data_IF_502398887229
#
_entry.id   IF_502398887229
#
_cell.length_a   1.000
_cell.length_b   1.000
_cell.length_c   1.000
_cell.angle_alpha   90.00
_cell.angle_beta   90.00
_cell.angle_gamma   90.00
#
_symmetry.space_group_name_H-M   'P 1'
#
loop_
_entity.id
_entity.type
_entity.pdbx_description
1 polymer ?
#
# COMPACT_ATOMS: atom_id res chain seq x y z
N UNK A 1 -2.26 -37.88 -23.16
CA UNK A 1 -1.63 -36.59 -23.47
C UNK A 1 -2.18 -35.31 -21.97
N UNK A 2 -0.95 -35.81 -21.09
CA UNK A 2 -1.77 -35.10 -19.90
C UNK A 2 -0.76 -33.64 -19.75
N UNK A 3 -1.82 -32.70 -19.56
CA UNK A 3 -1.86 -31.54 -19.14
C UNK A 3 -1.22 -31.38 -18.01
N UNK A 4 -0.12 -31.45 -17.43
CA UNK A 4 0.68 -31.51 -16.13
C UNK A 4 0.67 -29.71 -15.62
N UNK A 5 -0.21 -28.79 -15.76
CA UNK A 5 -0.11 -27.35 -15.76
C UNK A 5 -0.68 -26.76 -14.68
N UNK A 6 -1.89 -27.64 -13.79
CA UNK A 6 -2.91 -27.04 -12.93
C UNK A 6 -1.96 -26.54 -11.36
N UNK A 7 -0.90 -26.65 -11.12
CA UNK A 7 0.20 -26.71 -9.84
C UNK A 7 0.64 -25.59 -9.67
N UNK A 8 1.85 -25.75 -10.63
CA UNK A 8 2.25 -24.53 -10.69
C UNK A 8 1.63 -22.69 -11.22
N UNK A 9 0.72 -22.84 -11.54
CA UNK A 9 -0.13 -21.81 -11.57
C UNK A 9 -0.45 -21.21 -10.62
N UNK A 10 -1.69 -22.12 -9.44
CA UNK A 10 -1.96 -21.29 -8.33
C UNK A 10 -0.86 -20.05 -7.48
N UNK A 11 0.43 -20.87 -7.43
CA UNK A 11 1.15 -19.52 -6.88
C UNK A 11 1.67 -18.86 -7.40
N UNK A 12 1.68 -18.91 -8.77
CA UNK A 12 2.11 -17.46 -9.60
C UNK A 12 0.65 -16.69 -9.79
N UNK A 13 -0.22 -17.13 -9.73
CA UNK A 13 -1.81 -16.26 -9.59
C UNK A 13 -1.85 -15.56 -8.15
N UNK A 14 -1.09 -16.16 -7.35
CA UNK A 14 -1.42 -15.88 -5.78
C UNK A 14 -0.44 -14.53 -5.67
N UNK A 15 0.48 -14.86 -6.16
CA UNK A 15 1.69 -14.09 -6.19
C UNK A 15 1.06 -12.63 -7.25
N UNK A 16 0.51 -13.13 -7.96
CA UNK A 16 0.18 -11.99 -8.63
C UNK A 16 -0.96 -10.59 -7.85
N UNK A 17 -1.96 -11.42 -7.44
CA UNK A 17 -3.14 -11.55 -6.76
C UNK A 17 -2.36 -10.66 -5.51
N UNK A 18 -1.43 -10.76 -4.48
CA UNK A 18 -0.72 -9.92 -3.54
C UNK A 18 0.08 -9.25 -4.01
N UNK A 19 0.71 -9.19 -5.16
CA UNK A 19 1.17 -8.00 -5.81
C UNK A 19 0.48 -6.48 -6.32
N UNK A 20 -0.71 -7.36 -6.35
CA UNK A 20 -1.52 -6.05 -7.02
C UNK A 20 -2.62 -5.36 -6.05
N UNK A 21 -3.17 -6.09 -4.79
CA UNK A 21 -3.45 -6.00 -3.70
C UNK A 21 -2.10 -4.70 -2.67
N UNK A 22 -0.93 -5.61 -2.61
CA UNK A 22 0.03 -4.46 -1.94
C UNK A 22 -0.09 -3.21 -2.71
N UNK A 23 0.21 -2.88 -4.15
CA UNK A 23 -0.26 -1.65 -4.88
C UNK A 23 -1.55 -1.17 -4.68
N UNK A 24 -2.45 -1.90 -4.08
CA UNK A 24 -3.93 -1.04 -4.32
C UNK A 24 -3.40 -0.31 -2.78
N UNK A 25 -3.06 -1.30 -1.93
CA UNK A 25 -3.06 -0.59 0.15
C UNK A 25 -2.22 0.56 -0.28
N UNK A 26 -0.79 0.28 -0.99
CA UNK A 26 -0.12 1.46 -1.05
C UNK A 26 -0.29 2.87 -1.29
N UNK A 27 -1.29 2.48 -2.74
CA UNK A 27 -2.47 3.95 -3.40
C UNK A 27 -3.17 4.43 -2.79
N UNK A 28 -3.79 3.22 -1.88
CA UNK A 28 -4.92 4.31 -1.08
C UNK A 28 -4.53 4.45 -0.25
N UNK A 29 -3.28 4.65 0.82
CA UNK A 29 -2.35 4.99 1.76
C UNK A 29 -2.01 6.88 1.28
N UNK A 30 -1.18 6.42 0.13
CA UNK A 30 -0.86 7.88 -0.15
C UNK A 30 -2.09 8.64 -0.58
N UNK A 31 -3.44 8.36 -0.73
CA UNK A 31 -4.37 9.14 -1.32
C UNK A 31 -4.90 9.80 0.02
N UNK A 32 -4.68 9.26 1.26
CA UNK A 32 -4.94 9.11 2.98
C UNK A 32 -3.92 10.43 3.07
N UNK A 33 -2.87 10.24 2.76
CA UNK A 33 -1.70 11.25 2.94
C UNK A 33 -1.89 12.64 2.38
N UNK A 34 -2.15 12.39 0.53
CA UNK A 34 -2.89 13.99 0.54
C UNK A 34 -4.23 14.84 0.94
N UNK A 35 -4.82 13.50 1.46
CA UNK A 35 -5.93 14.16 1.41
C UNK A 35 -5.89 14.63 3.41
N UNK A 36 -5.33 13.95 4.41
CA UNK A 36 -4.66 14.72 5.44
C UNK A 36 -4.00 15.66 5.25
N UNK A 37 -3.18 15.95 4.48
CA UNK A 37 -2.32 17.07 4.43
C UNK A 37 -3.16 18.12 3.86
N UNK A 38 -3.83 17.87 2.88
CA UNK A 38 -5.06 19.09 2.50
C UNK A 38 -6.17 19.25 3.79
N UNK A 39 -6.23 18.52 4.72
CA UNK A 39 -7.11 18.79 5.98
C UNK A 39 -5.85 19.82 7.18
N UNK A 40 -4.45 19.21 7.32
CA UNK A 40 -3.81 19.70 7.83
C UNK A 40 -3.83 21.81 7.74
N UNK A 41 -3.37 21.78 6.14
CA UNK A 41 -3.42 22.83 6.06
C UNK A 41 -4.92 23.68 5.83
N UNK A 42 -5.93 23.20 5.78
CA UNK A 42 -6.73 24.18 5.92
C UNK A 42 -7.54 24.05 7.70
N UNK A 43 -6.38 23.35 8.62
CA UNK A 43 -7.21 23.65 9.93
C UNK A 43 -7.25 25.15 10.58
N UNK A 44 -8.29 25.52 11.34
CA UNK A 44 -7.91 26.14 12.46
C UNK A 44 -6.70 26.38 13.17
N UNK A 45 -5.94 27.69 13.55
CA UNK A 45 -5.20 27.05 14.34
C UNK A 45 -5.08 26.70 15.72
N UNK A 46 -6.08 26.31 16.57
CA UNK A 46 -6.59 25.67 17.69
C UNK A 46 -6.68 23.86 17.04
N UNK A 47 -6.85 23.51 16.01
CA UNK A 47 -7.41 22.05 15.39
C UNK A 47 -5.97 21.86 15.26
N UNK A 48 -5.02 22.85 14.20
CA UNK A 48 -3.96 22.84 13.51
C UNK A 48 -2.93 21.15 14.11
N UNK A 49 -2.70 21.14 15.54
CA UNK A 49 -1.49 20.55 16.03
C UNK A 49 -2.76 18.91 15.71
N UNK A 50 -3.77 18.57 16.23
CA UNK A 50 -4.40 17.44 15.80
C UNK A 50 -4.51 16.91 14.53
N UNK A 51 -4.59 17.79 13.36
CA UNK A 51 -4.73 17.90 12.03
C UNK A 51 -3.45 17.34 11.40
N UNK A 52 -2.21 17.65 11.93
CA UNK A 52 -0.81 17.25 11.40
C UNK A 52 -0.81 15.97 12.33
N UNK A 53 -0.97 15.56 13.54
CA UNK A 53 -0.27 14.20 14.15
C UNK A 53 -1.18 13.27 12.88
N UNK A 54 -3.08 13.58 12.79
CA UNK A 54 -3.14 12.63 11.55
C UNK A 54 -2.35 12.60 10.58
N UNK A 55 -1.82 13.46 9.87
CA UNK A 55 -0.84 13.52 8.46
C UNK A 55 -0.01 12.73 9.01
N UNK A 56 0.90 13.05 9.83
CA UNK A 56 1.80 12.13 10.40
C UNK A 56 1.38 11.05 10.24
N UNK A 57 0.50 10.12 10.86
CA UNK A 57 0.45 9.02 11.36
C UNK A 57 -0.50 8.39 9.78
N UNK A 58 -0.73 9.03 8.84
CA UNK A 58 -1.14 8.98 7.72
C UNK A 58 0.05 8.85 6.51
N UNK A 59 1.49 9.51 6.74
CA UNK A 59 2.43 9.14 6.45
C UNK A 59 3.22 7.88 7.00
N UNK A 60 3.28 7.45 8.03
CA UNK A 60 4.22 6.65 8.61
C UNK A 60 3.22 5.23 7.82
N UNK A 61 1.97 5.05 8.04
CA UNK A 61 0.95 3.95 7.16
C UNK A 61 1.23 3.85 5.52
N UNK A 62 2.00 5.36 5.38
CA UNK A 62 1.92 5.25 3.21
C UNK A 62 3.62 4.47 3.84
N UNK A 63 4.30 4.78 4.32
CA UNK A 63 5.75 3.82 4.35
C UNK A 63 5.84 2.57 4.44
N UNK A 64 4.45 1.86 5.49
CA UNK A 64 4.92 0.58 5.80
C UNK A 64 3.68 0.04 4.76
N UNK A 65 3.27 0.61 3.63
CA UNK A 65 2.22 -0.04 3.04
C UNK A 65 3.46 -0.44 1.34
N UNK A 66 4.06 1.04 1.34
CA UNK A 66 4.91 1.22 0.60
C UNK A 66 6.34 -0.26 0.66
N UNK A 67 6.68 -0.24 2.05
CA UNK A 67 7.59 -1.28 2.01
C UNK A 67 7.38 -2.64 2.37
N UNK A 68 5.77 -3.07 2.71
CA UNK A 68 5.66 -4.12 2.20
C UNK A 68 4.84 -4.61 1.03
N UNK A 69 4.46 -3.15 -0.55
CA UNK A 69 4.71 -3.37 -1.71
C UNK A 69 5.86 -4.13 -2.12
N UNK A 70 6.92 -3.13 -1.88
CA UNK A 70 8.36 -3.41 -2.31
C UNK A 70 8.69 -5.24 -2.06
N UNK A 71 8.11 -5.41 -0.80
CA UNK A 71 8.68 -7.19 -0.56
C UNK A 71 8.18 -7.46 -1.13
N UNK A 72 6.41 -7.41 -1.89
CA UNK A 72 5.86 -8.33 -2.63
C UNK A 72 6.31 -8.21 -4.26
N UNK A 73 6.77 -7.07 -4.34
CA UNK A 73 7.84 -7.30 -5.53
C UNK A 73 9.41 -8.20 -5.73
N UNK A 74 9.46 -7.92 -4.79
CA UNK A 74 11.07 -8.58 -4.29
C UNK A 74 11.22 -9.89 -4.52
N UNK A 75 9.66 -10.38 -4.35
CA UNK A 75 9.37 -11.90 -3.80
C UNK A 75 9.18 -12.31 -5.12
N UNK A 76 8.41 -11.55 -6.14
CA UNK A 76 7.90 -11.69 -7.34
C UNK A 76 9.07 -11.87 -8.38
N UNK A 77 10.16 -10.80 -8.31
CA UNK A 77 10.68 -10.96 -9.06
C UNK A 77 11.81 -12.21 -9.30
N UNK A 78 12.17 -12.87 -7.48
CA UNK A 78 12.26 -13.84 -7.62
C UNK A 78 12.31 -15.05 -7.79
N UNK A 79 10.71 -15.90 -8.37
CA UNK A 79 10.19 -16.48 -8.66
C UNK A 79 9.97 -16.96 -10.13
#
# INVERSE_FOLDING_TARGET
>A
MSRKRSTALKPMSALIDAVMDGYVAWREASAAVEASYHRWRRAPQDERQLAFDHYFGALDREEDAASEYRRLIEVAEAA
#
